data_IF_079868976540
#
_entry.id   IF_079868976540
#
_cell.length_a   1.000
_cell.length_b   1.000
_cell.length_c   1.000
_cell.angle_alpha   90.00
_cell.angle_beta   90.00
_cell.angle_gamma   90.00
#
_symmetry.space_group_name_H-M   'P 1'
#
loop_
_entity.id
_entity.type
_entity.pdbx_description
1 polymer ?
#
# COMPACT_ATOMS: atom_id res chain seq x y z
N UNK A 1 -5.48 -24.79 -27.74
CA UNK A 1 -5.20 -24.34 -26.41
C UNK A 1 -4.61 -23.29 -26.86
N UNK A 2 -3.29 -23.10 -27.51
CA UNK A 2 -2.36 -22.45 -28.27
C UNK A 2 -2.65 -21.10 -28.16
N UNK A 3 -4.28 -20.60 -28.49
CA UNK A 3 -4.77 -19.01 -28.78
C UNK A 3 -4.88 -18.92 -27.22
N UNK A 4 -5.51 -19.13 -26.30
CA UNK A 4 -5.65 -19.20 -24.90
C UNK A 4 -4.79 -19.28 -23.98
N UNK A 5 -3.13 -19.80 -24.36
CA UNK A 5 -2.31 -19.47 -23.87
C UNK A 5 -1.53 -18.09 -24.29
N UNK A 6 -1.45 -18.01 -25.58
CA UNK A 6 -0.89 -16.90 -26.16
C UNK A 6 -1.74 -15.64 -25.73
N UNK A 7 -2.88 -15.76 -25.16
CA UNK A 7 -4.09 -14.21 -24.86
C UNK A 7 -3.36 -13.93 -23.36
N UNK A 8 -3.25 -15.20 -22.45
CA UNK A 8 -2.57 -15.11 -21.12
C UNK A 8 -1.31 -14.53 -21.79
N UNK A 9 -0.73 -14.74 -21.97
CA UNK A 9 0.87 -14.21 -22.10
C UNK A 9 1.21 -13.20 -22.35
N UNK A 10 -0.11 -12.32 -23.39
CA UNK A 10 0.20 -11.18 -24.15
C UNK A 10 -0.46 -9.95 -23.18
N UNK A 11 -1.26 -10.50 -22.67
CA UNK A 11 -2.13 -9.61 -21.64
C UNK A 11 -1.48 -9.38 -20.65
N UNK A 12 -1.47 -7.92 -20.09
CA UNK A 12 -0.85 -7.45 -18.67
C UNK A 12 -1.76 -7.89 -17.34
N UNK A 13 -2.66 -8.46 -17.45
CA UNK A 13 -3.61 -9.05 -16.37
C UNK A 13 -3.27 -10.36 -15.72
N UNK A 14 -3.27 -10.22 -14.48
CA UNK A 14 -3.17 -11.76 -13.72
C UNK A 14 -4.01 -12.48 -13.44
N UNK A 15 -5.46 -12.53 -13.27
CA UNK A 15 -6.76 -13.26 -13.21
C UNK A 15 -7.61 -12.49 -14.75
N UNK A 16 -7.74 -13.92 -14.69
CA UNK A 16 -8.69 -14.67 -15.93
C UNK A 16 -10.00 -14.88 -15.85
N UNK A 17 -11.29 -15.46 -16.45
CA UNK A 17 -12.27 -15.92 -15.91
C UNK A 17 -12.31 -17.15 -17.00
N UNK A 18 -13.28 -18.27 -16.54
CA UNK A 18 -13.28 -19.50 -17.67
C UNK A 18 -13.81 -18.90 -18.82
N UNK A 19 -14.98 -18.35 -18.37
CA UNK A 19 -15.62 -17.46 -19.43
C UNK A 19 -14.31 -16.65 -20.93
N UNK A 20 -13.86 -15.76 -20.52
CA UNK A 20 -12.89 -14.99 -20.96
C UNK A 20 -12.17 -15.56 -22.04
N UNK A 21 -11.49 -17.02 -21.82
CA UNK A 21 -10.68 -17.41 -22.62
C UNK A 21 -11.55 -18.46 -23.31
N UNK A 22 -12.74 -18.86 -22.84
CA UNK A 22 -13.65 -19.49 -24.28
C UNK A 22 -13.99 -18.54 -25.37
N UNK A 23 -14.03 -17.41 -24.65
CA UNK A 23 -14.38 -16.11 -26.01
C UNK A 23 -13.38 -16.11 -26.96
N UNK A 24 -12.16 -16.12 -26.22
CA UNK A 24 -11.50 -15.95 -27.08
C UNK A 24 -11.38 -16.90 -28.66
N UNK A 25 -11.54 -17.89 -28.26
CA UNK A 25 -12.33 -19.06 -29.74
C UNK A 25 -13.38 -18.81 -30.32
N UNK A 26 -12.95 -18.38 -31.59
CA UNK A 26 -14.20 -18.65 -32.45
C UNK A 26 -14.22 -20.02 -33.42
N UNK A 27 -14.01 -21.28 -32.80
CA UNK A 27 -14.55 -22.30 -33.10
C UNK A 27 -14.48 -23.31 -31.74
N UNK A 28 -13.80 -24.97 -31.87
CA UNK A 28 -14.34 -25.55 -30.91
C UNK A 28 -14.21 -25.47 -29.48
N UNK A 29 -15.28 -25.25 -28.94
CA UNK A 29 -15.24 -25.05 -27.37
C UNK A 29 -14.78 -26.23 -26.53
N UNK A 30 -13.66 -26.50 -26.48
CA UNK A 30 -13.56 -27.50 -25.16
C UNK A 30 -14.45 -27.73 -24.09
N UNK A 31 -14.65 -28.96 -22.90
CA UNK A 31 -14.81 -28.62 -21.87
C UNK A 31 -14.29 -27.70 -20.57
N UNK A 32 -14.76 -27.18 -19.64
CA UNK A 32 -14.66 -26.45 -18.68
C UNK A 32 -13.19 -27.19 -18.18
N UNK A 33 -13.29 -28.76 -17.77
CA UNK A 33 -12.48 -29.40 -17.06
C UNK A 33 -11.00 -29.80 -17.88
N UNK A 34 -11.31 -29.38 -19.37
CA UNK A 34 -10.21 -29.50 -20.54
C UNK A 34 -9.27 -28.09 -20.21
N UNK A 35 -9.84 -26.94 -20.09
CA UNK A 35 -9.46 -25.85 -20.22
C UNK A 35 -8.49 -26.26 -18.83
N UNK A 36 -9.00 -26.58 -17.44
CA UNK A 36 -8.42 -26.40 -16.13
C UNK A 36 -7.61 -27.88 -16.13
N UNK A 37 -7.36 -28.56 -16.74
CA UNK A 37 -6.38 -29.66 -16.83
C UNK A 37 -5.17 -28.90 -17.55
N UNK A 38 -5.30 -28.55 -18.59
CA UNK A 38 -4.73 -28.03 -19.33
C UNK A 38 -3.46 -26.73 -18.82
N UNK A 39 -4.36 -25.93 -18.11
CA UNK A 39 -3.46 -24.97 -17.34
C UNK A 39 -2.86 -25.16 -16.13
N UNK A 40 -3.27 -26.68 -15.32
CA UNK A 40 -2.21 -27.69 -14.28
C UNK A 40 -1.49 -28.00 -15.13
N UNK A 41 -1.34 -28.48 -16.34
CA UNK A 41 -0.33 -28.94 -17.09
C UNK A 41 0.89 -27.95 -17.37
N UNK A 42 0.75 -26.75 -18.08
CA UNK A 42 1.40 -25.92 -18.11
C UNK A 42 1.76 -24.77 -16.93
N UNK A 43 1.43 -24.67 -16.41
CA UNK A 43 1.88 -24.16 -15.40
C UNK A 43 1.65 -24.45 -14.09
N UNK A 44 1.29 -25.74 -13.66
CA UNK A 44 1.72 -26.29 -12.51
C UNK A 44 1.04 -25.91 -11.33
N UNK A 45 1.75 -25.13 -10.44
CA UNK A 45 1.78 -24.31 -9.35
C UNK A 45 1.46 -23.17 -9.43
N UNK A 46 2.37 -22.36 -10.13
CA UNK A 46 1.85 -21.12 -10.32
C UNK A 46 0.07 -20.72 -10.97
N UNK A 47 -0.65 -21.32 -10.86
CA UNK A 47 -2.05 -21.23 -11.64
C UNK A 47 -2.64 -21.48 -10.32
N UNK A 48 -3.79 -20.81 -9.94
CA UNK A 48 -4.42 -20.84 -8.86
C UNK A 48 -5.44 -21.01 -9.31
N UNK A 49 -6.59 -21.86 -9.62
CA UNK A 49 -8.19 -21.78 -9.83
C UNK A 49 -8.99 -21.90 -8.99
N UNK A 50 -10.40 -21.35 -8.77
CA UNK A 50 -11.09 -20.76 -7.60
C UNK A 50 -12.41 -20.89 -8.24
N UNK A 51 -13.13 -21.87 -7.80
CA UNK A 51 -14.36 -21.88 -8.14
C UNK A 51 -15.41 -21.65 -6.78
N UNK A 52 -16.45 -20.36 -7.68
CA UNK A 52 -17.33 -19.54 -6.37
C UNK A 52 -18.70 -20.63 -7.07
N UNK A 53 -19.34 -20.83 -5.62
CA UNK A 53 -20.71 -21.24 -5.96
C UNK A 53 -21.97 -20.41 -6.62
N UNK A 54 -21.77 -21.21 -7.85
CA UNK A 54 -23.16 -20.81 -9.06
C UNK A 54 -21.90 -20.57 -10.19
N UNK A 55 -21.04 -21.21 -10.40
CA UNK A 55 -20.10 -21.35 -12.12
C UNK A 55 -19.75 -20.51 -12.09
N UNK A 56 -19.13 -19.47 -11.28
CA UNK A 56 -17.65 -18.53 -11.31
C UNK A 56 -16.80 -19.12 -11.11
N UNK A 57 -15.76 -19.18 -12.04
CA UNK A 57 -14.41 -19.62 -11.93
C UNK A 57 -13.76 -18.40 -12.55
N UNK A 58 -12.68 -18.47 -11.54
CA UNK A 58 -11.46 -17.61 -11.41
C UNK A 58 -9.89 -18.13 -11.95
N UNK A 59 -9.20 -18.01 -12.35
CA UNK A 59 -7.98 -18.36 -12.82
C UNK A 59 -6.78 -17.60 -12.59
N UNK A 60 -6.36 -17.49 -11.80
CA UNK A 60 -5.05 -16.97 -11.07
C UNK A 60 -3.74 -16.89 -11.29
N UNK A 61 -2.93 -16.23 -11.63
CA UNK A 61 -1.46 -16.40 -11.57
C UNK A 61 -1.02 -16.01 -10.43
N UNK A 62 0.56 -16.83 -10.05
CA UNK A 62 0.84 -16.10 -8.57
C UNK A 62 2.23 -15.73 -9.25
N UNK A 63 2.88 -16.20 -9.97
CA UNK A 63 4.38 -14.98 -10.13
C UNK A 63 3.97 -13.75 -10.99
N UNK A 64 2.73 -13.27 -11.43
CA UNK A 64 2.39 -11.64 -11.65
C UNK A 64 2.11 -11.15 -10.40
N UNK A 65 1.67 -11.72 -9.54
CA UNK A 65 1.54 -10.61 -8.37
C UNK A 65 2.86 -10.39 -7.56
N UNK A 66 3.24 -11.26 -7.19
CA UNK A 66 4.52 -11.01 -6.50
C UNK A 66 5.57 -9.82 -7.47
N UNK A 67 5.69 -9.52 -8.24
CA UNK A 67 5.85 -8.87 -9.48
C UNK A 67 5.55 -7.60 -9.40
N UNK A 68 3.93 -7.86 -9.44
CA UNK A 68 3.56 -6.15 -9.09
C UNK A 68 3.15 -5.33 -8.31
N UNK A 69 2.87 -6.41 -7.03
CA UNK A 69 3.61 -5.88 -5.79
C UNK A 69 5.06 -5.09 -5.12
N UNK A 70 5.72 -6.40 -5.70
CA UNK A 70 7.21 -5.70 -5.25
C UNK A 70 7.57 -4.68 -6.64
N UNK A 71 7.00 -4.32 -7.56
CA UNK A 71 7.35 -3.13 -8.65
C UNK A 71 6.50 -1.93 -8.32
N UNK A 72 5.51 -2.26 -7.79
CA UNK A 72 4.27 -1.34 -7.34
C UNK A 72 5.36 -0.65 -5.68
N UNK A 73 5.84 -1.39 -4.90
CA UNK A 73 6.39 -0.65 -3.95
C UNK A 73 8.02 -0.24 -4.00
N UNK A 74 8.49 -0.95 -4.92
CA UNK A 74 9.58 -0.02 -5.89
C UNK A 74 9.43 1.22 -6.19
N UNK A 75 8.70 1.18 -7.05
CA UNK A 75 7.70 2.08 -7.85
C UNK A 75 7.34 3.70 -7.35
N UNK A 76 6.75 3.03 -5.73
CA UNK A 76 6.03 3.60 -4.60
C UNK A 76 7.02 4.21 -3.56
N UNK A 77 8.40 3.73 -4.01
CA UNK A 77 9.66 3.89 -2.84
C UNK A 77 9.87 5.48 -2.90
N UNK A 78 9.36 6.46 -2.74
CA UNK A 78 9.69 7.68 -2.42
C UNK A 78 11.57 7.63 -1.26
N UNK A 79 12.05 8.74 -2.01
CA UNK A 79 13.45 9.04 -1.75
C UNK A 79 13.45 9.15 0.42
N UNK A 80 14.47 8.46 1.06
CA UNK A 80 14.46 8.63 1.99
C UNK A 80 14.32 9.50 2.52
N UNK A 81 15.16 10.75 2.17
CA UNK A 81 15.05 12.52 3.08
C UNK A 81 13.87 12.54 2.06
N UNK A 82 13.15 12.50 1.72
CA UNK A 82 11.65 12.43 1.21
C UNK A 82 10.34 12.35 2.33
N UNK A 83 10.60 11.23 2.40
CA UNK A 83 10.04 10.08 3.81
C UNK A 83 10.28 11.21 4.93
N UNK A 84 11.35 11.20 5.45
CA UNK A 84 12.02 11.90 6.80
C UNK A 84 11.35 13.12 6.63
N UNK A 85 11.36 14.27 5.68
CA UNK A 85 10.94 15.36 5.69
C UNK A 85 9.25 15.60 6.33
N UNK A 86 8.20 14.63 5.18
CA UNK A 86 7.03 14.27 5.50
C UNK A 86 7.31 14.02 7.31
N UNK A 87 7.65 13.13 7.95
CA UNK A 87 7.60 12.66 8.73
C UNK A 87 8.36 13.83 9.93
N UNK A 88 8.79 14.61 9.82
CA UNK A 88 9.34 16.09 10.59
C UNK A 88 8.18 17.22 10.68
N UNK A 89 7.33 17.00 9.09
CA UNK A 89 6.33 17.99 8.82
C UNK A 89 5.07 17.35 10.08
N UNK A 90 4.74 16.07 9.74
CA UNK A 90 3.56 15.87 10.62
C UNK A 90 3.97 16.54 12.12
N UNK A 91 5.35 15.74 12.52
CA UNK A 91 5.81 15.95 13.95
C UNK A 91 5.18 17.45 14.66
N UNK A 92 6.34 18.08 13.39
CA UNK A 92 5.94 19.88 13.59
C UNK A 92 4.51 20.46 13.41
N UNK A 93 3.41 19.78 12.73
CA UNK A 93 2.45 20.17 12.73
C UNK A 93 1.39 19.53 13.88
N UNK A 94 1.43 18.61 14.82
CA UNK A 94 1.08 18.10 15.93
C UNK A 94 1.46 19.34 17.19
N UNK A 95 2.93 19.31 17.12
CA UNK A 95 3.65 20.26 18.15
C UNK A 95 2.93 21.65 18.28
N UNK A 96 2.34 22.36 16.93
CA UNK A 96 1.78 23.68 16.42
C UNK A 96 0.60 23.39 16.91
N UNK A 97 -0.35 22.66 16.96
CA UNK A 97 -1.59 22.09 17.40
C UNK A 97 -1.30 21.83 18.96
N UNK A 98 -0.75 21.16 19.34
CA UNK A 98 -0.73 20.92 20.93
C UNK A 98 -0.37 22.35 21.09
N UNK A 99 0.36 23.28 20.98
CA UNK A 99 0.68 24.98 21.62
C UNK A 99 -0.30 25.38 21.26
N UNK A 100 -1.23 25.31 20.10
CA UNK A 100 -2.27 26.47 19.91
C UNK A 100 -3.66 26.22 21.11
N UNK A 101 -3.77 24.37 21.18
CA UNK A 101 -4.92 24.07 22.26
C UNK A 101 -4.56 24.62 23.62
N UNK A 102 -2.87 24.66 24.00
CA UNK A 102 -2.84 25.36 25.66
C UNK A 102 -3.08 26.19 26.02
N UNK A 103 -3.94 26.12 27.04
CA UNK A 103 -4.70 27.49 27.76
C UNK A 103 -3.71 28.35 28.54
N UNK A 104 -3.27 29.44 27.61
CA UNK A 104 -1.99 30.14 28.12
C UNK A 104 -3.13 31.51 29.06
N UNK A 105 -2.90 31.11 29.99
CA UNK A 105 -3.21 32.56 31.48
C UNK A 105 -2.85 33.85 30.78
N UNK A 106 -4.05 34.83 29.67
CA UNK A 106 -3.78 36.42 29.52
C UNK A 106 -3.52 37.69 30.07
N UNK A 107 -4.25 37.04 31.43
CA UNK A 107 -4.82 38.22 32.29
C UNK A 107 -3.23 38.32 32.79
N UNK A 108 -1.94 38.08 33.04
CA UNK A 108 -1.18 38.28 34.18
C UNK A 108 0.36 38.17 33.07
N UNK A 109 0.60 39.53 32.65
CA UNK A 109 2.29 39.03 32.23
C UNK A 109 2.96 39.49 32.98
N UNK A 110 4.07 38.25 33.00
CA UNK A 110 4.92 38.40 34.19
C UNK A 110 6.77 39.36 33.91
N UNK A 111 7.04 39.56 34.54
CA UNK A 111 7.89 40.53 34.60
C UNK A 111 9.13 40.30 33.66
N UNK A 112 9.58 40.83 32.80
CA UNK A 112 10.97 40.83 32.02
C UNK A 112 11.96 39.52 32.62
N UNK A 113 12.38 39.53 34.12
CA UNK A 113 13.22 38.90 34.88
C UNK A 113 12.20 37.45 34.53
N UNK A 114 11.95 37.27 34.66
CA UNK A 114 10.81 36.28 34.93
C UNK A 114 10.44 35.38 34.02
N UNK A 115 10.62 35.81 32.68
CA UNK A 115 9.79 35.24 31.31
C UNK A 115 10.69 34.15 30.73
N UNK A 116 12.41 34.12 30.94
CA UNK A 116 12.71 32.96 30.91
C UNK A 116 12.83 32.14 32.18
N UNK A 117 12.82 32.25 33.14
CA UNK A 117 12.93 31.16 34.47
C UNK A 117 11.75 30.49 34.35
N UNK A 118 10.88 29.84 33.55
CA UNK A 118 10.08 28.62 33.81
C UNK A 118 10.18 27.84 32.49
N UNK A 119 11.08 27.22 32.53
CA UNK A 119 11.42 26.54 31.50
C UNK A 119 11.02 25.13 31.15
N UNK A 120 10.01 24.16 32.63
CA UNK A 120 10.06 22.94 32.74
C UNK A 120 8.52 22.81 33.11
N UNK A 121 7.64 23.75 33.53
CA UNK A 121 6.25 23.64 33.69
C UNK A 121 4.91 23.31 33.59
N UNK A 122 4.73 24.20 32.11
CA UNK A 122 3.94 24.55 31.04
C UNK A 122 4.55 24.34 29.55
N UNK A 123 5.91 23.62 29.18
CA UNK A 123 6.01 22.78 27.84
C UNK A 123 4.84 21.76 27.80
N UNK A 124 4.09 21.59 26.57
CA UNK A 124 3.63 20.08 26.26
C UNK A 124 4.34 19.40 25.92
N UNK A 125 3.73 18.08 27.01
CA UNK A 125 5.10 17.20 26.83
C UNK A 125 5.85 16.21 25.82
N UNK A 126 5.39 17.00 24.34
CA UNK A 126 5.78 16.87 22.92
C UNK A 126 6.74 17.68 22.55
N UNK A 127 6.74 18.44 23.11
CA UNK A 127 8.27 19.97 22.91
C UNK A 127 9.42 19.43 23.30
N UNK A 128 9.39 18.45 24.67
CA UNK A 128 10.39 18.15 25.32
C UNK A 128 11.30 17.13 24.54
N UNK A 129 10.64 17.09 23.13
CA UNK A 129 11.17 15.86 22.73
C UNK A 129 12.71 16.63 21.50
N UNK A 130 12.44 17.78 21.36
CA UNK A 130 13.22 18.61 20.43
C UNK A 130 14.04 19.29 21.56
N UNK A 131 14.38 19.69 22.59
CA UNK A 131 15.40 19.98 23.51
C UNK A 131 16.54 19.32 23.04
N UNK A 132 16.45 17.61 23.18
CA UNK A 132 17.95 16.83 23.43
C UNK A 132 18.70 16.78 22.39
N UNK A 133 19.06 17.86 21.79
CA UNK A 133 19.76 17.85 20.47
C UNK A 133 20.66 18.87 20.87
N UNK A 134 21.60 18.88 21.84
CA UNK A 134 22.90 19.81 21.40
C UNK A 134 24.05 19.27 23.08
N UNK A 135 24.91 19.11 22.34
CA UNK A 135 26.09 18.34 23.03
C UNK A 135 26.39 19.15 24.37
#
# INVERSE_FOLDING_TARGET
MAKCFNYIENHDDSQFTLKELRDVRTGYVPDNKTIITRLHQKYLTDVIITTKVKSFTIIFFQDAQANILSKAWYDNKKDPEEELLRIVEAAAAIIREDIRSSVVETKSYPPPSKMLIKENQEIPKNACCISYRKS
#
